data_IF_300266715919
#
_entry.id   IF_300266715919
#
_cell.length_a   1.000
_cell.length_b   1.000
_cell.length_c   1.000
_cell.angle_alpha   90.00
_cell.angle_beta   90.00
_cell.angle_gamma   90.00
#
_symmetry.space_group_name_H-M   'P 1'
#
loop_
_entity.id
_entity.type
_entity.pdbx_description
1 polymer ?
#
# COMPACT_ATOMS: atom_id res chain seq x y z
N UNK A 1 -36.72 -13.43 -40.67
CA UNK A 1 -36.28 -11.63 -40.77
C UNK A 1 -35.60 -11.82 -39.44
N UNK A 2 -34.31 -11.16 -39.41
CA UNK A 2 -32.99 -11.67 -38.05
C UNK A 2 -33.58 -9.86 -37.97
N UNK A 3 -33.95 -10.08 -36.73
CA UNK A 3 -34.02 -8.12 -35.88
C UNK A 3 -32.52 -8.27 -35.26
N UNK A 4 -32.31 -6.91 -35.55
CA UNK A 4 -30.78 -6.86 -34.98
C UNK A 4 -31.40 -6.28 -33.86
N UNK A 5 -30.82 -6.27 -32.73
CA UNK A 5 -31.15 -5.62 -31.59
C UNK A 5 -30.05 -4.04 -31.55
N UNK A 6 -30.74 -3.17 -30.75
CA UNK A 6 -30.14 -2.05 -30.82
C UNK A 6 -29.22 -1.84 -29.89
N UNK A 7 -28.45 -1.71 -30.04
CA UNK A 7 -26.68 -1.79 -29.13
C UNK A 7 -27.14 -0.37 -27.90
N UNK A 8 -27.79 -0.77 -27.11
CA UNK A 8 -27.80 0.10 -25.94
C UNK A 8 -26.77 1.03 -25.00
N UNK A 9 -26.27 2.24 -25.49
CA UNK A 9 -25.15 2.79 -25.53
C UNK A 9 -25.49 3.34 -23.73
N UNK A 10 -24.57 3.07 -22.97
CA UNK A 10 -24.59 2.72 -21.60
C UNK A 10 -24.81 4.50 -21.30
N UNK A 11 -25.75 4.65 -20.48
CA UNK A 11 -25.73 6.20 -19.94
C UNK A 11 -25.03 6.76 -19.20
N UNK A 12 -24.45 7.79 -18.70
CA UNK A 12 -23.41 8.05 -17.37
C UNK A 12 -24.02 8.23 -15.97
N UNK A 13 -23.46 7.25 -15.57
CA UNK A 13 -23.66 7.67 -14.12
C UNK A 13 -24.30 8.74 -13.61
N UNK A 14 -25.40 9.18 -12.97
CA UNK A 14 -26.08 9.85 -12.20
C UNK A 14 -26.29 9.74 -10.80
N UNK A 15 -27.02 10.56 -9.93
CA UNK A 15 -26.83 10.82 -8.80
C UNK A 15 -28.21 10.30 -8.82
N UNK A 16 -29.22 9.18 -7.54
CA UNK A 16 -30.13 8.72 -7.84
C UNK A 16 -30.12 6.99 -8.92
N UNK A 17 -29.33 7.27 -9.22
CA UNK A 17 -29.43 6.40 -10.26
C UNK A 17 -28.98 4.87 -9.63
N UNK A 18 -28.79 3.64 -10.83
CA UNK A 18 -28.20 2.60 -9.74
C UNK A 18 -26.77 2.07 -10.32
N UNK A 19 -26.11 1.72 -10.01
CA UNK A 19 -24.75 0.91 -10.64
C UNK A 19 -23.96 -0.25 -9.85
N UNK A 20 -23.51 -0.87 -9.99
CA UNK A 20 -22.79 -2.14 -9.94
C UNK A 20 -22.22 -2.02 -9.24
N UNK A 21 -21.54 -2.33 -7.74
CA UNK A 21 -20.38 -1.92 -6.62
C UNK A 21 -19.95 -2.94 -5.80
N UNK A 22 -18.86 -2.66 -5.06
CA UNK A 22 -18.62 -4.36 -4.59
C UNK A 22 -18.82 -3.70 -3.29
N UNK A 23 -20.14 -4.62 -2.10
CA UNK A 23 -20.46 -4.23 -1.17
C UNK A 23 -19.70 -4.42 -0.20
N UNK A 24 -18.98 -3.91 0.84
CA UNK A 24 -18.25 -4.23 2.02
C UNK A 24 -18.54 -5.20 2.57
N UNK A 25 -19.94 -5.20 3.28
CA UNK A 25 -20.50 -5.15 4.34
C UNK A 25 -21.30 -6.99 3.71
N UNK A 26 -22.05 -6.78 2.24
CA UNK A 26 -22.39 -8.10 2.05
C UNK A 26 -21.09 -8.90 1.07
N UNK A 27 -19.90 -8.10 1.19
CA UNK A 27 -18.51 -8.78 0.35
C UNK A 27 -19.00 -9.27 -0.67
N UNK A 28 -19.83 -9.08 -1.65
CA UNK A 28 -20.16 -9.05 -3.07
C UNK A 28 -20.46 -7.85 -3.98
N UNK A 29 -20.33 -8.20 -5.48
CA UNK A 29 -20.80 -7.06 -6.10
C UNK A 29 -22.03 -6.91 -5.95
N UNK A 30 -22.95 -5.84 -6.03
CA UNK A 30 -24.81 -6.05 -5.89
C UNK A 30 -24.44 -4.86 -6.69
N UNK A 31 -26.22 -4.84 -7.09
CA UNK A 31 -26.52 -3.01 -7.38
C UNK A 31 -26.82 -2.27 -6.27
N UNK A 32 -26.24 -1.00 -6.38
CA UNK A 32 -26.24 0.31 -5.32
C UNK A 32 -26.72 1.38 -6.30
N UNK A 33 -27.46 2.79 -4.97
CA UNK A 33 -27.89 3.37 -5.57
C UNK A 33 -27.08 4.50 -5.31
N UNK A 34 -26.87 5.28 -6.08
CA UNK A 34 -25.57 6.54 -6.24
C UNK A 34 -26.28 7.88 -5.31
N UNK A 35 -25.97 7.99 -4.25
CA UNK A 35 -26.30 8.85 -3.21
C UNK A 35 -25.49 9.98 -3.37
N UNK A 36 -24.05 9.94 -3.81
CA UNK A 36 -23.10 11.38 -4.08
C UNK A 36 -22.33 11.15 -5.18
N UNK A 37 -22.19 11.72 -5.70
CA UNK A 37 -21.59 12.34 -7.38
C UNK A 37 -19.91 13.20 -7.09
N UNK A 38 -19.35 13.53 -7.07
CA UNK A 38 -18.11 14.78 -7.41
C UNK A 38 -17.12 14.58 -8.44
N UNK A 39 -17.13 16.09 -9.03
CA UNK A 39 -16.36 15.66 -10.08
C UNK A 39 -17.07 14.96 -11.53
N UNK A 40 -17.85 14.55 -11.65
CA UNK A 40 -18.99 13.65 -12.52
C UNK A 40 -18.29 12.08 -12.12
N UNK A 41 -17.42 11.92 -10.92
CA UNK A 41 -17.30 10.63 -10.57
C UNK A 41 -18.46 10.09 -8.95
N UNK A 42 -18.31 9.23 -9.31
CA UNK A 42 -19.04 8.52 -8.28
C UNK A 42 -18.47 8.25 -6.83
N UNK A 43 -18.61 8.90 -5.59
CA UNK A 43 -18.16 8.65 -4.44
C UNK A 43 -18.70 7.92 -3.52
N UNK A 44 -19.87 8.33 -3.15
CA UNK A 44 -20.77 7.25 -2.19
C UNK A 44 -21.80 6.73 -2.72
N UNK A 45 -21.83 5.51 -2.66
CA UNK A 45 -23.62 4.09 -2.58
C UNK A 45 -23.81 3.97 -1.75
N UNK A 46 -25.25 3.61 -1.93
CA UNK A 46 -25.96 2.71 -1.16
C UNK A 46 -26.20 1.43 -1.58
N UNK A 47 -26.01 0.31 -0.92
CA UNK A 47 -26.16 -0.50 -1.36
C UNK A 47 -27.76 -1.09 -0.83
N UNK A 48 -28.29 -1.51 -2.58
CA UNK A 48 -29.96 -1.65 -2.01
C UNK A 48 -30.52 -3.04 -1.47
N UNK A 49 -29.31 -4.23 -1.36
CA UNK A 49 -29.71 -5.79 -0.20
C UNK A 49 -29.69 -5.38 0.89
N UNK A 50 -28.57 -4.23 1.65
CA UNK A 50 -28.13 -4.17 2.71
C UNK A 50 -28.52 -2.86 3.52
N UNK A 51 -28.78 -2.11 2.21
CA UNK A 51 -29.27 -0.77 2.88
C UNK A 51 -28.03 0.12 3.32
N UNK A 52 -26.97 -0.30 3.30
CA UNK A 52 -25.54 0.36 3.65
C UNK A 52 -24.98 1.34 3.14
N UNK A 53 -24.84 2.34 3.27
CA UNK A 53 -24.02 3.34 3.17
C UNK A 53 -22.37 3.00 2.64
N UNK A 54 -21.43 3.60 2.01
CA UNK A 54 -20.27 3.28 2.14
C UNK A 54 -19.54 4.17 0.71
N UNK A 55 -18.36 4.45 0.37
CA UNK A 55 -17.64 4.75 -0.68
C UNK A 55 -17.24 3.44 -1.68
N UNK A 56 -17.55 4.36 -3.18
CA UNK A 56 -17.94 3.82 -3.81
C UNK A 56 -16.68 2.57 -4.18
N UNK A 57 -16.32 1.37 -4.41
CA UNK A 57 -15.60 0.71 -4.86
C UNK A 57 -15.92 -0.44 -5.99
N UNK A 58 -14.90 -0.14 -7.17
CA UNK A 58 -15.34 -0.96 -8.51
C UNK A 58 -15.61 -2.19 -8.06
N UNK A 59 -16.60 -2.66 -9.07
CA UNK A 59 -16.96 -4.24 -9.53
C UNK A 59 -15.61 -5.26 -8.97
N UNK A 60 -15.23 -6.53 -8.46
CA UNK A 60 -14.60 -7.30 -8.61
C UNK A 60 -13.75 -7.59 -10.01
N UNK A 61 -14.83 -8.08 -10.72
CA UNK A 61 -14.89 -8.19 -12.05
C UNK A 61 -13.89 -7.35 -12.97
N UNK A 62 -14.43 -6.17 -12.89
CA UNK A 62 -13.84 -4.85 -13.14
C UNK A 62 -12.23 -4.61 -12.63
N UNK A 63 -11.97 -4.81 -11.40
CA UNK A 63 -10.86 -4.54 -11.00
C UNK A 63 -9.68 -5.92 -11.49
N UNK A 64 -10.38 -7.30 -11.55
CA UNK A 64 -9.33 -8.01 -12.21
C UNK A 64 -9.22 -7.59 -13.79
N UNK A 65 -10.05 -7.37 -14.20
CA UNK A 65 -9.60 -6.73 -15.97
C UNK A 65 -8.41 -5.73 -15.63
N UNK A 66 -8.74 -4.73 -14.87
CA UNK A 66 -7.72 -3.46 -14.92
C UNK A 66 -6.29 -4.35 -14.64
N UNK A 67 -6.11 -5.24 -13.68
CA UNK A 67 -4.71 -5.98 -12.82
C UNK A 67 -4.45 -6.41 -13.69
N UNK A 68 -5.31 -7.13 -15.17
CA UNK A 68 -4.91 -8.33 -16.32
C UNK A 68 -4.69 -7.38 -17.37
N UNK A 69 -4.79 -6.02 -17.32
CA UNK A 69 -4.29 -5.48 -18.34
C UNK A 69 -3.23 -4.49 -17.96
N UNK A 70 -2.68 -4.39 -16.69
CA UNK A 70 -1.61 -3.16 -15.87
C UNK A 70 -0.55 -4.68 -16.07
N UNK A 71 -0.90 -6.24 -15.95
CA UNK A 71 0.09 -6.89 -16.12
C UNK A 71 0.90 -7.32 -17.61
N UNK A 72 -0.37 -7.04 -18.56
CA UNK A 72 0.43 -6.89 -19.93
C UNK A 72 0.99 -5.37 -20.35
N UNK A 73 0.26 -4.68 -19.88
CA UNK A 73 0.93 -3.29 -20.09
C UNK A 73 3.05 -3.21 -19.47
N UNK A 74 2.63 -4.10 -18.25
CA UNK A 74 4.34 -4.56 -18.22
C UNK A 74 4.83 -5.47 -18.34
N UNK A 75 3.76 -6.28 -18.99
CA UNK A 75 4.70 -7.12 -19.87
C UNK A 75 5.58 -6.75 -21.32
N UNK A 76 4.29 -5.91 -22.13
CA UNK A 76 5.43 -5.01 -23.25
C UNK A 76 6.54 -4.11 -22.67
N UNK A 77 6.18 -3.05 -21.69
CA UNK A 77 7.07 -2.27 -21.34
C UNK A 77 8.64 -2.86 -20.50
N UNK A 78 8.72 -4.50 -20.43
CA UNK A 78 9.66 -4.67 -19.53
C UNK A 78 11.03 -4.41 -20.37
N UNK A 79 12.08 -3.85 -19.72
CA UNK A 79 12.85 -3.70 -20.44
C UNK A 79 14.17 -4.86 -20.61
N UNK A 80 14.46 -5.20 -21.30
CA UNK A 80 15.52 -6.35 -21.27
C UNK A 80 16.78 -5.84 -20.83
N UNK A 81 17.17 -6.36 -20.16
CA UNK A 81 18.56 -5.88 -19.14
C UNK A 81 18.08 -4.53 -17.99
N UNK A 82 18.98 -5.17 -17.09
CA UNK A 82 18.41 -5.09 -15.52
C UNK A 82 19.13 -3.50 -15.12
N UNK A 83 18.61 -3.14 -14.75
CA UNK A 83 19.07 -1.87 -13.12
C UNK A 83 17.91 -1.07 -12.88
N UNK A 84 17.72 -1.57 -11.31
CA UNK A 84 16.24 -0.86 -11.12
C UNK A 84 16.96 0.58 -10.66
N UNK A 85 16.67 1.55 -11.47
CA UNK A 85 16.73 3.23 -11.27
C UNK A 85 15.22 3.61 -10.11
N UNK A 86 15.86 4.06 -9.11
CA UNK A 86 14.79 4.48 -7.93
C UNK A 86 13.73 5.01 -9.23
N UNK A 87 12.12 4.61 -8.32
CA UNK A 87 10.96 5.43 -8.72
C UNK A 87 10.32 5.01 -7.38
N UNK A 88 10.40 5.71 -5.99
CA UNK A 88 9.17 6.61 -5.44
C UNK A 88 8.12 6.11 -5.43
N UNK A 89 7.68 4.93 -4.24
CA UNK A 89 6.57 4.81 -3.80
C UNK A 89 5.22 4.54 -4.29
N UNK A 90 4.73 3.23 -4.21
CA UNK A 90 3.42 3.35 -3.81
C UNK A 90 2.73 2.41 -3.06
N UNK A 91 3.00 1.38 -2.28
CA UNK A 91 2.08 0.52 -1.86
C UNK A 91 1.81 -1.06 -2.44
N UNK A 92 2.54 -1.45 -2.78
CA UNK A 92 2.71 -2.90 -2.97
C UNK A 92 3.50 -3.89 -1.73
N UNK A 93 3.87 -4.05 -0.54
CA UNK A 93 4.76 -4.48 0.36
C UNK A 93 3.82 -5.12 1.40
N UNK A 94 3.15 -6.19 0.56
CA UNK A 94 2.56 -7.33 1.74
C UNK A 94 2.82 -8.79 1.27
N UNK A 95 4.82 -8.86 1.07
CA UNK A 95 4.22 -10.57 1.13
C UNK A 95 6.21 -10.66 0.62
N UNK A 96 6.29 -10.18 -0.20
CA UNK A 96 7.67 -10.11 -1.03
C UNK A 96 9.20 -9.67 -0.25
N UNK A 97 8.75 -8.61 0.74
CA UNK A 97 10.02 -7.65 1.34
C UNK A 97 10.35 -8.98 2.19
N UNK A 98 10.38 -9.79 2.83
CA UNK A 98 10.76 -9.93 4.04
C UNK A 98 11.90 -11.25 4.12
N UNK A 99 12.29 -11.85 3.06
CA UNK A 99 13.87 -12.19 2.98
C UNK A 99 14.84 -11.25 2.24
N UNK A 100 14.44 -9.67 1.38
CA UNK A 100 15.60 -9.44 1.16
C UNK A 100 15.99 -7.92 2.12
N UNK A 101 14.95 -8.26 3.14
CA UNK A 101 15.21 -6.88 4.34
C UNK A 101 16.12 -7.90 5.21
N UNK A 102 15.66 -8.75 5.88
CA UNK A 102 16.60 -9.67 6.86
C UNK A 102 17.69 -10.04 6.27
N UNK A 103 18.39 -10.30 5.09
CA UNK A 103 19.65 -10.52 4.22
C UNK A 103 20.32 -8.73 4.72
N UNK A 104 19.18 -7.74 4.27
CA UNK A 104 20.22 -6.34 4.58
C UNK A 104 20.73 -6.32 6.05
N UNK A 105 19.80 -6.66 6.87
CA UNK A 105 19.68 -6.34 8.27
C UNK A 105 21.32 -7.15 8.19
N UNK A 106 21.38 -8.58 8.16
CA UNK A 106 22.10 -9.39 8.46
C UNK A 106 23.64 -8.75 7.90
N UNK A 107 23.80 -8.42 6.26
CA UNK A 107 24.87 -7.86 6.41
C UNK A 107 25.44 -6.20 6.89
N UNK A 108 24.69 -5.55 7.28
CA UNK A 108 24.21 -4.48 7.71
C UNK A 108 25.48 -4.74 9.22
N UNK A 109 25.11 -5.53 10.09
CA UNK A 109 25.18 -6.37 10.92
C UNK A 109 26.59 -7.22 11.73
N UNK A 110 26.68 -7.76 10.09
CA UNK A 110 28.12 -8.52 10.06
C UNK A 110 29.07 -7.85 10.32
N UNK A 111 30.08 -8.45 11.22
CA UNK A 111 31.51 -7.92 11.23
C UNK A 111 31.37 -6.54 12.93
N UNK A 112 29.98 -6.23 13.27
CA UNK A 112 30.06 -5.29 14.14
C UNK A 112 30.25 -5.57 15.55
N UNK A 113 31.24 -5.14 16.69
CA UNK A 113 31.17 -6.22 17.59
C UNK A 113 30.20 -5.51 18.66
N UNK A 114 29.37 -6.50 19.48
CA UNK A 114 27.85 -6.23 20.66
C UNK A 114 28.86 -4.62 21.33
N UNK A 115 29.69 -3.94 21.65
CA UNK A 115 29.59 -2.87 22.25
C UNK A 115 29.64 -1.76 20.87
N UNK A 116 29.60 -1.66 19.86
CA UNK A 116 28.92 -0.80 18.74
C UNK A 116 27.56 -0.41 18.79
N UNK A 117 26.46 -1.28 19.40
CA UNK A 117 25.54 -1.20 19.93
C UNK A 117 25.14 -0.23 20.97
N UNK A 118 24.84 0.92 20.28
CA UNK A 118 23.93 1.68 21.74
C UNK A 118 22.69 1.42 22.24
N UNK A 119 22.67 1.77 23.45
CA UNK A 119 21.10 1.09 24.14
C UNK A 119 19.69 2.38 23.48
N UNK A 120 18.82 2.14 22.93
CA UNK A 120 17.98 2.68 22.06
C UNK A 120 16.98 3.74 22.96
N UNK A 121 17.25 5.21 22.90
CA UNK A 121 16.63 6.34 23.78
C UNK A 121 16.08 7.05 23.35
N UNK A 122 14.94 7.33 23.11
CA UNK A 122 13.73 8.25 22.53
C UNK A 122 14.89 9.84 22.46
N UNK A 123 15.16 9.80 24.18
CA UNK A 123 15.85 11.62 23.92
C UNK A 123 16.92 11.60 23.59
N UNK A 124 17.89 10.49 22.47
CA UNK A 124 18.75 10.44 21.93
C UNK A 124 18.34 10.79 20.13
N UNK A 125 19.55 11.32 19.93
CA UNK A 125 19.43 11.48 18.40
C UNK A 125 20.25 10.31 17.59
N UNK A 126 19.75 9.92 16.57
CA UNK A 126 20.67 8.85 15.56
C UNK A 126 20.91 9.31 14.25
N UNK A 127 22.11 8.65 13.97
CA UNK A 127 22.30 9.09 12.71
C UNK A 127 22.39 7.98 11.18
N UNK A 128 21.90 7.98 10.24
CA UNK A 128 21.59 6.41 9.52
C UNK A 128 23.18 5.97 9.64
N UNK A 129 23.16 4.55 9.49
CA UNK A 129 24.25 3.54 9.71
C UNK A 129 24.36 3.05 11.19
N UNK A 130 23.53 4.10 12.19
CA UNK A 130 24.07 3.72 13.66
C UNK A 130 23.72 2.76 13.95
N UNK A 131 24.49 1.69 15.11
CA UNK A 131 23.83 0.77 15.74
C UNK A 131 23.16 0.89 16.72
N UNK A 132 21.89 0.41 16.97
CA UNK A 132 20.93 0.41 18.15
C UNK A 132 20.56 -1.24 18.59
N UNK A 133 20.50 -1.03 19.69
CA UNK A 133 20.12 -2.63 20.67
C UNK A 133 18.76 -1.84 21.63
N UNK A 134 17.81 -2.35 21.06
CA UNK A 134 15.88 -2.11 21.70
C UNK A 134 15.73 -3.88 22.47
N UNK A 135 15.07 -3.47 23.83
CA UNK A 135 14.90 -4.31 24.73
C UNK A 135 13.46 -5.53 23.97
N UNK A 136 12.70 -4.91 23.54
CA UNK A 136 11.89 -5.90 22.82
C UNK A 136 11.93 -6.20 21.03
N UNK A 137 13.03 -5.26 20.49
CA UNK A 137 13.10 -5.56 19.11
C UNK A 137 14.81 -6.22 18.25
N UNK A 138 15.24 -6.49 19.55
CA UNK A 138 17.04 -6.88 19.50
C UNK A 138 17.77 -5.79 18.59
N UNK A 139 18.83 -6.67 17.84
CA UNK A 139 19.82 -5.71 17.33
C UNK A 139 19.17 -4.82 16.14
N UNK A 140 19.48 -3.82 16.02
CA UNK A 140 18.76 -3.08 14.93
C UNK A 140 19.93 -1.46 14.00
N UNK A 141 19.77 -1.50 12.56
CA UNK A 141 20.21 -0.35 12.36
C UNK A 141 19.68 0.48 11.79
N UNK A 142 20.34 1.99 11.81
CA UNK A 142 19.35 2.91 11.54
C UNK A 142 19.44 3.04 9.92
N UNK A 143 17.80 2.85 9.10
CA UNK A 143 18.12 2.79 7.91
C UNK A 143 18.38 4.37 6.99
N UNK A 144 17.53 5.10 7.96
CA UNK A 144 17.23 6.17 7.21
C UNK A 144 16.65 7.45 8.77
N UNK A 145 16.58 8.82 8.55
CA UNK A 145 15.69 9.13 9.10
C UNK A 145 14.74 9.67 8.26
N UNK A 146 13.60 9.36 9.25
CA UNK A 146 12.53 9.80 8.52
C UNK A 146 12.01 11.45 8.67
N UNK A 147 12.20 11.90 9.87
CA UNK A 147 11.43 12.77 10.57
C UNK A 147 12.86 13.58 11.60
N UNK A 148 12.61 14.66 11.78
CA UNK A 148 13.47 15.11 13.03
C UNK A 148 13.35 13.85 14.17
N UNK A 149 12.03 14.11 14.42
CA UNK A 149 11.52 12.93 15.53
C UNK A 149 11.67 11.60 15.01
N UNK A 150 11.67 10.62 13.97
CA UNK A 150 11.36 9.78 13.26
C UNK A 150 12.38 9.14 12.69
N UNK A 151 12.67 8.34 13.00
CA UNK A 151 14.28 7.13 12.76
C UNK A 151 13.52 6.38 12.61
N UNK A 152 13.79 5.23 10.70
CA UNK A 152 13.38 4.14 10.16
C UNK A 152 14.57 3.24 10.65
N UNK A 153 14.81 2.29 11.54
CA UNK A 153 15.52 1.37 12.03
C UNK A 153 15.28 0.24 11.58
N UNK A 154 16.13 -0.83 11.06
CA UNK A 154 16.06 -2.05 10.65
C UNK A 154 16.28 -2.99 11.51
N UNK A 155 15.27 -3.84 12.10
CA UNK A 155 15.63 -4.89 12.96
C UNK A 155 15.49 -6.10 12.01
N UNK A 156 16.00 -7.16 12.88
CA UNK A 156 16.01 -8.64 12.39
C UNK A 156 14.44 -8.84 11.45
N UNK A 157 13.39 -8.88 12.01
CA UNK A 157 12.01 -8.85 11.89
C UNK A 157 11.80 -8.26 10.82
N UNK A 158 12.26 -6.76 10.65
CA UNK A 158 12.14 -5.84 9.66
C UNK A 158 11.99 -4.65 10.28
N UNK A 159 11.73 -3.56 9.15
CA UNK A 159 12.30 -2.15 9.31
C UNK A 159 10.54 -2.05 10.21
N UNK A 160 11.48 -1.01 11.07
CA UNK A 160 10.17 -0.52 12.03
C UNK A 160 10.65 1.21 12.34
N UNK A 161 9.36 2.21 12.31
CA UNK A 161 9.49 3.58 12.89
C UNK A 161 9.50 4.09 14.35
N UNK A 162 10.94 4.21 14.78
CA UNK A 162 11.21 4.65 16.18
C UNK A 162 11.49 5.98 16.39
N UNK A 163 10.92 6.37 17.15
CA UNK A 163 10.90 8.29 17.94
C UNK A 163 12.20 8.20 18.43
N UNK A 164 12.75 10.06 17.73
CA UNK A 164 14.23 10.19 18.37
C UNK A 164 14.03 11.34 19.06
N UNK A 165 15.20 11.95 19.07
CA UNK A 165 15.00 13.39 19.89
C UNK A 165 13.77 14.02 20.71
N UNK A 166 12.89 13.33 21.61
CA UNK A 166 11.85 13.58 22.67
C UNK A 166 12.59 14.68 23.24
N UNK A 167 12.59 15.70 22.86
CA UNK A 167 12.29 17.37 23.73
C UNK A 167 11.23 17.05 25.00
N UNK A 168 11.57 16.86 26.02
CA UNK A 168 10.21 17.54 27.45
C UNK A 168 10.37 18.44 27.58
#
# INVERSE_FOLDING_TARGET
MTVSAPAVRPKPPRVGGEIDAYCTKCRLDLNHRIIAMVDNQVKRVECLTCKGDHNYRRPKSERDKEEERKAMHRAIHAPKDGMPTRSIASKAERGGSKLNTKQLWEKSIAGQPPSAFKAYNVKGTFSPGELIRHTRFGDGVVARIIDPMKVEILFEDGPRTMAQGLTS
#
